data_IF_127047463107
#
_entry.id   IF_127047463107
#
_cell.length_a   1.000
_cell.length_b   1.000
_cell.length_c   1.000
_cell.angle_alpha   90.00
_cell.angle_beta   90.00
_cell.angle_gamma   90.00
#
_symmetry.space_group_name_H-M   'P 1'
#
loop_
_entity.id
_entity.type
_entity.pdbx_description
1 polymer ?
#
# COMPACT_ATOMS: atom_id res chain seq x y z
N UNK A 1 -4.65 -8.58 15.73
CA UNK A 1 -5.87 -7.80 16.00
C UNK A 1 -6.26 -7.16 14.76
N UNK A 2 -5.86 -5.84 14.29
CA UNK A 2 -6.16 -5.63 13.30
C UNK A 2 -7.01 -6.22 11.47
N UNK A 3 -6.18 -6.92 11.45
CA UNK A 3 -6.62 -7.97 10.55
C UNK A 3 -7.58 -8.82 11.18
N UNK A 4 -8.15 -9.39 12.37
CA UNK A 4 -9.36 -9.81 12.38
C UNK A 4 -10.50 -8.95 12.64
N UNK A 5 -10.42 -7.37 12.89
CA UNK A 5 -10.87 -6.60 12.36
C UNK A 5 -11.38 -6.47 10.77
N UNK A 6 -10.45 -6.46 9.78
CA UNK A 6 -10.95 -6.50 8.71
C UNK A 6 -11.20 -7.71 8.22
N UNK A 7 -11.15 -8.68 8.97
CA UNK A 7 -12.21 -9.97 8.36
C UNK A 7 -13.48 -10.00 8.94
N UNK A 8 -13.53 -9.43 9.91
CA UNK A 8 -15.20 -8.68 10.57
C UNK A 8 -15.79 -7.57 9.91
N UNK A 9 -15.20 -7.24 9.03
CA UNK A 9 -16.00 -5.87 8.33
C UNK A 9 -16.05 -4.56 9.17
N UNK A 10 -15.10 -4.73 10.67
CA UNK A 10 -15.45 -3.62 11.98
C UNK A 10 -14.74 -2.37 11.56
N UNK A 11 -15.55 -1.80 11.39
CA UNK A 11 -14.90 -0.33 10.43
C UNK A 11 -14.06 1.06 11.48
N UNK A 12 -13.03 0.00 11.37
CA UNK A 12 -11.69 1.07 12.28
C UNK A 12 -11.01 2.40 11.61
N UNK A 13 -10.84 2.77 12.67
CA UNK A 13 -9.71 3.77 12.08
C UNK A 13 -8.39 3.62 13.45
N UNK A 14 -7.84 3.54 12.47
CA UNK A 14 -5.65 3.63 13.30
C UNK A 14 -5.71 5.09 12.82
N UNK A 15 -5.08 5.59 14.21
CA UNK A 15 -4.22 6.62 14.26
C UNK A 15 -3.18 6.38 15.01
N UNK A 16 -1.69 7.31 14.43
CA UNK A 16 -0.51 7.57 15.22
C UNK A 16 0.00 9.00 15.53
N UNK A 17 0.92 9.69 16.35
CA UNK A 17 1.31 10.84 16.21
C UNK A 17 2.14 11.27 14.60
N UNK A 18 2.62 10.31 14.84
CA UNK A 18 3.83 10.48 13.44
C UNK A 18 3.77 9.65 12.30
N UNK A 19 4.20 9.65 10.87
CA UNK A 19 3.96 9.28 9.87
C UNK A 19 4.47 7.89 9.65
N UNK A 20 5.78 8.23 10.08
CA UNK A 20 6.64 6.92 10.45
C UNK A 20 5.83 5.61 11.41
N UNK A 21 5.47 6.04 12.00
CA UNK A 21 4.43 4.88 13.15
C UNK A 21 3.48 4.53 12.23
N UNK A 22 2.65 5.60 11.61
CA UNK A 22 1.12 5.27 10.87
C UNK A 22 1.24 3.81 9.44
N UNK A 23 2.91 4.29 9.19
CA UNK A 23 3.11 3.53 7.66
C UNK A 23 4.01 2.19 8.60
N UNK A 24 3.99 2.30 9.27
CA UNK A 24 4.60 0.82 9.90
C UNK A 24 3.81 -0.05 9.96
N UNK A 25 2.74 0.60 10.81
CA UNK A 25 1.48 -0.27 11.26
C UNK A 25 0.45 -0.82 10.17
N UNK A 26 0.66 0.43 9.00
CA UNK A 26 -0.03 -0.43 7.98
C UNK A 26 0.72 -0.95 7.15
N UNK A 27 2.16 -1.14 6.97
CA UNK A 27 2.56 -2.12 6.36
C UNK A 27 2.99 -3.10 7.50
N UNK A 28 2.59 -3.56 8.56
CA UNK A 28 2.20 -4.70 9.20
C UNK A 28 1.03 -5.43 8.79
N UNK A 29 0.25 -4.86 9.02
CA UNK A 29 -1.05 -4.86 8.70
C UNK A 29 -1.28 -5.64 7.05
N UNK A 30 -0.84 -5.27 6.35
CA UNK A 30 -0.53 -5.28 4.69
C UNK A 30 0.34 -6.59 4.14
N UNK A 31 1.42 -6.71 4.91
CA UNK A 31 1.90 -8.43 4.67
C UNK A 31 1.29 -9.30 5.57
N UNK A 32 0.67 -9.49 6.79
CA UNK A 32 -0.53 -10.38 7.40
C UNK A 32 -1.51 -10.39 6.26
N UNK A 33 -2.02 -9.44 5.72
CA UNK A 33 -2.88 -9.83 4.82
C UNK A 33 -2.82 -10.27 3.20
N UNK A 34 -1.44 -10.12 2.77
CA UNK A 34 -0.62 -10.59 2.36
C UNK A 34 -0.40 -11.83 1.87
N UNK A 35 0.19 -12.22 2.83
CA UNK A 35 0.03 -13.76 3.82
C UNK A 35 -0.56 -14.52 3.55
N UNK A 36 -2.15 -14.13 4.12
CA UNK A 36 -3.02 -14.76 4.35
C UNK A 36 -3.93 -15.11 2.80
N UNK A 37 -3.57 -14.15 1.79
CA UNK A 37 -4.81 -14.47 0.47
C UNK A 37 -3.64 -15.10 -0.70
N UNK A 38 -2.37 -16.07 -0.33
CA UNK A 38 -2.05 -16.71 -0.58
C UNK A 38 -2.71 -18.56 -1.63
N UNK A 39 -3.91 -18.22 -1.35
CA UNK A 39 -4.31 -19.42 -1.13
C UNK A 39 -5.75 -18.74 -2.62
N UNK A 40 -5.69 -17.82 -3.50
CA UNK A 40 -7.17 -17.93 -4.47
C UNK A 40 -6.84 -16.64 -6.22
N UNK A 41 -6.36 -16.75 -7.05
CA UNK A 41 -6.70 -16.04 -8.37
C UNK A 41 -5.55 -15.06 -8.48
N UNK A 42 -4.37 -14.80 -7.42
CA UNK A 42 -3.20 -14.19 -7.80
C UNK A 42 -3.85 -12.32 -7.86
N UNK A 43 -4.69 -11.99 -6.76
CA UNK A 43 -4.78 -10.61 -6.36
C UNK A 43 -4.94 -10.40 -5.39
N UNK A 44 -4.52 -9.59 -4.11
CA UNK A 44 -4.53 -9.04 -2.98
C UNK A 44 -5.99 -8.23 -3.01
N UNK A 45 -6.99 -8.43 -2.26
CA UNK A 45 -8.25 -7.16 -1.99
C UNK A 45 -8.03 -6.31 -1.26
N UNK A 46 -7.80 -4.92 -1.94
CA UNK A 46 -6.88 -4.04 -0.81
C UNK A 46 -8.30 -2.92 -0.91
N UNK A 47 -9.23 -3.06 -1.28
CA UNK A 47 -9.89 -1.66 -1.66
C UNK A 47 -10.73 -1.25 0.13
N UNK A 48 -10.63 -2.63 1.19
CA UNK A 48 -11.11 -2.88 2.05
C UNK A 48 -10.28 -1.69 3.17
N UNK A 49 -8.99 -1.45 2.86
CA UNK A 49 -7.78 -0.68 3.35
C UNK A 49 -7.33 0.69 2.91
N UNK A 50 -7.45 1.32 3.37
CA UNK A 50 -7.27 2.78 3.12
C UNK A 50 -6.02 3.14 4.03
N UNK A 51 -4.47 4.05 3.71
CA UNK A 51 -3.87 4.62 4.13
C UNK A 51 -4.07 6.34 3.62
N UNK A 52 -3.95 7.19 4.28
CA UNK A 52 -4.62 8.74 3.90
C UNK A 52 -3.19 9.58 4.50
N UNK A 53 -2.52 11.07 4.16
CA UNK A 53 -1.94 11.81 4.70
C UNK A 53 -1.35 12.20 3.19
N UNK A 54 -0.47 13.18 3.96
CA UNK A 54 0.57 13.99 2.74
C UNK A 54 1.82 12.95 1.96
N UNK A 55 1.21 12.85 0.88
CA UNK A 55 2.80 12.14 0.42
C UNK A 55 3.79 12.21 0.32
N UNK A 56 4.27 13.81 0.32
CA UNK A 56 5.51 14.07 0.51
C UNK A 56 6.53 14.18 1.88
N UNK A 57 5.43 14.30 2.68
CA UNK A 57 5.73 14.40 4.44
C UNK A 57 5.99 12.51 4.70
N UNK A 58 4.87 11.95 4.14
CA UNK A 58 5.28 10.65 4.31
C UNK A 58 6.22 9.69 3.56
N UNK A 59 6.85 10.66 2.69
CA UNK A 59 8.16 9.85 2.19
C UNK A 59 7.56 8.70 0.79
N UNK A 60 6.10 8.60 0.34
CA UNK A 60 5.58 7.43 0.11
C UNK A 60 6.36 7.07 -1.06
N UNK A 61 7.48 7.69 -1.95
CA UNK A 61 8.18 7.66 -2.62
C UNK A 61 9.03 5.83 -2.43
N UNK A 62 9.57 5.80 -1.25
CA UNK A 62 10.45 4.71 -0.51
C UNK A 62 9.63 3.63 0.19
N UNK A 63 7.92 3.76 -0.02
CA UNK A 63 7.05 2.81 0.07
C UNK A 63 6.41 2.15 -0.89
N UNK A 64 6.77 1.46 -1.94
CA UNK A 64 5.67 1.06 -3.06
C UNK A 64 4.85 0.11 -2.21
N UNK A 65 5.36 -0.68 -1.28
CA UNK A 65 4.55 -1.54 -1.32
C UNK A 65 3.51 -1.12 -0.15
N UNK A 66 3.34 -0.20 -0.02
CA UNK A 66 1.67 1.06 0.39
C UNK A 66 1.28 1.70 -0.78
N UNK A 67 2.05 1.77 -1.77
CA UNK A 67 1.25 2.51 -2.57
C UNK A 67 -0.55 2.19 -3.16
N UNK A 68 -0.60 0.66 -2.98
CA UNK A 68 -1.99 0.54 -3.37
C UNK A 68 -2.62 0.27 -2.58
N UNK A 69 -2.58 1.04 -1.21
CA UNK A 69 -3.18 1.10 -0.08
C UNK A 69 -3.13 2.69 0.05
N UNK A 70 -2.60 3.43 -0.55
CA UNK A 70 -2.74 5.21 -0.40
C UNK A 70 -3.46 5.51 -1.26
N UNK A 71 -4.53 6.75 -0.58
CA UNK A 71 -5.67 7.20 -1.04
C UNK A 71 -5.31 7.59 -2.00
N UNK A 72 -4.26 8.60 -2.53
CA UNK A 72 -3.89 9.20 -3.65
C UNK A 72 -3.81 8.46 -4.90
N UNK A 73 -3.62 7.50 -4.25
CA UNK A 73 -2.82 6.47 -5.80
C UNK A 73 -3.99 5.71 -6.14
N UNK A 74 -4.99 5.55 -5.26
CA UNK A 74 -5.60 4.47 -5.46
C UNK A 74 -6.99 5.20 -6.25
N UNK A 75 -7.24 6.46 -5.74
CA UNK A 75 -7.89 7.70 -6.52
C UNK A 75 -7.65 7.64 -7.88
N UNK A 76 -6.44 7.60 -8.51
CA UNK A 76 -5.54 7.60 -9.68
C UNK A 76 -6.21 6.56 -10.39
N UNK A 77 -5.56 5.15 -10.30
CA UNK A 77 -5.72 3.80 -10.65
C UNK A 77 -7.49 3.53 -10.65
N UNK A 78 -8.23 3.91 -10.05
CA UNK A 78 -10.24 4.11 -10.23
C UNK A 78 -10.48 5.08 -11.19
N UNK A 79 -9.96 6.05 -10.86
CA UNK A 79 -9.95 7.12 -11.97
C UNK A 79 -9.76 6.96 -13.58
N UNK A 80 -8.83 6.04 -13.93
CA UNK A 80 -8.19 5.44 -15.39
C UNK A 80 -9.20 4.55 -15.35
N UNK A 81 -10.06 3.57 -14.54
CA UNK A 81 -10.87 2.35 -14.93
C UNK A 81 -12.13 3.11 -15.24
N UNK A 82 -13.11 3.86 -14.16
CA UNK A 82 -14.45 4.09 -13.89
C UNK A 82 -15.47 4.82 -15.04
N UNK A 83 -14.33 5.11 -15.81
CA UNK A 83 -15.07 6.34 -16.79
C UNK A 83 -14.77 5.46 -18.66
N UNK A 84 -13.48 4.17 -18.62
CA UNK A 84 -13.33 4.14 -19.96
C UNK A 84 -13.72 2.55 -20.24
N UNK A 85 -13.61 1.18 -18.84
CA UNK A 85 -13.75 0.10 -18.97
C UNK A 85 -15.23 0.02 -19.94
N UNK A 86 -16.09 0.94 -19.43
CA UNK A 86 -17.55 0.66 -20.19
C UNK A 86 -17.04 0.82 -21.91
N UNK A 87 -16.74 1.46 -21.92
CA UNK A 87 -16.28 1.46 -23.60
C UNK A 87 -15.53 0.55 -24.12
N UNK A 88 -14.04 -0.08 -23.54
CA UNK A 88 -13.17 -1.01 -23.59
C UNK A 88 -14.35 -2.25 -23.94
N UNK A 89 -15.11 -2.15 -22.99
CA UNK A 89 -15.99 -3.98 -23.07
C UNK A 89 -17.17 -3.81 -24.21
N UNK A 90 -18.01 -2.31 -24.34
CA UNK A 90 -18.59 -2.77 -25.74
C UNK A 90 -18.21 -2.69 -26.60
N UNK A 91 -16.31 -1.92 -27.17
CA UNK A 91 -15.73 -2.08 -27.86
C UNK A 91 -15.22 -3.65 -28.40
N UNK A 92 -14.96 -4.09 -27.35
CA UNK A 92 -14.32 -5.69 -27.70
C UNK A 92 -15.75 -6.74 -27.74
N UNK A 93 -16.74 -6.27 -27.01
CA UNK A 93 -18.07 -7.53 -27.22
C UNK A 93 -18.41 -7.19 -29.15
N UNK A 94 -18.30 -5.72 -29.24
CA UNK A 94 -18.77 -5.35 -30.91
C UNK A 94 -17.95 -5.91 -31.51
N UNK A 95 -16.07 -5.67 -31.38
CA UNK A 95 -15.41 -6.97 -32.04
C UNK A 95 -15.72 -7.66 -32.41
N UNK A 96 -15.71 -8.68 -31.29
CA UNK A 96 -15.94 -9.67 -31.61
C UNK A 96 -17.08 -10.45 -31.34
N UNK A 97 -18.40 -9.67 -31.68
CA UNK A 97 -19.95 -9.94 -32.46
C UNK A 97 -19.57 -9.55 -33.87
N UNK A 98 -19.13 -8.74 -34.31
CA UNK A 98 -19.23 -8.68 -36.44
C UNK A 98 -17.96 -7.54 -36.31
N UNK A 99 -16.36 -8.44 -36.25
CA UNK A 99 -15.75 -7.72 -36.64
C UNK A 99 -15.85 -7.47 -38.17
N UNK A 100 -16.14 -7.53 -39.29
CA UNK A 100 -15.75 -7.42 -40.35
C UNK A 100 -16.58 -6.05 -40.76
N UNK A 101 -17.99 -5.34 -39.96
CA UNK A 101 -18.33 -4.46 -39.44
C UNK A 101 -17.48 -3.58 -39.21
N UNK A 102 -16.70 -3.90 -38.00
CA UNK A 102 -16.00 -3.07 -37.29
C UNK A 102 -14.31 -2.45 -38.29
N UNK A 103 -14.31 -3.34 -39.35
CA UNK A 103 -12.93 -3.21 -39.85
C UNK A 103 -13.57 -2.29 -41.19
N UNK A 104 -14.72 -2.49 -41.50
CA UNK A 104 -15.21 -1.48 -42.73
C UNK A 104 -15.50 -0.10 -42.63
N UNK A 105 -15.76 0.00 -40.87
CA UNK A 105 -16.29 1.50 -40.35
C UNK A 105 -14.71 1.76 -39.90
N UNK A 106 -13.42 1.11 -39.97
CA UNK A 106 -12.61 1.86 -39.99
C UNK A 106 -11.55 2.41 -41.33
N UNK A 107 -12.50 1.75 -41.88
CA UNK A 107 -11.58 2.03 -43.56
C UNK A 107 -12.13 2.85 -43.95
N UNK A 108 -13.37 3.43 -43.47
CA UNK A 108 -14.34 4.33 -43.82
C UNK A 108 -14.00 5.72 -43.03
N UNK A 109 -13.62 5.11 -41.94
CA UNK A 109 -12.88 6.44 -41.07
C UNK A 109 -11.41 7.18 -41.37
N UNK A 110 -10.70 6.23 -42.07
CA UNK A 110 -8.86 6.37 -42.62
C UNK A 110 -9.42 6.98 -43.88
N UNK A 111 -10.30 6.53 -44.94
CA UNK A 111 -10.47 7.70 -45.88
C UNK A 111 -10.86 9.09 -45.63
N UNK A 112 -11.99 8.89 -44.72
CA UNK A 112 -12.59 10.26 -44.25
C UNK A 112 -11.04 11.10 -43.65
N UNK A 113 -10.28 10.59 -43.01
CA UNK A 113 -9.06 11.55 -42.63
C UNK A 113 -7.95 11.62 -43.80
N UNK A 114 -7.93 11.41 -44.56
CA UNK A 114 -6.59 11.04 -45.10
C UNK A 114 -7.97 12.58 -46.53
N UNK A 115 -9.16 12.29 -46.55
CA UNK A 115 -9.57 13.40 -47.35
C UNK A 115 -9.55 15.09 -46.86
N UNK A 116 -9.61 14.90 -45.45
CA UNK A 116 -9.07 16.24 -44.56
C UNK A 116 -8.11 16.66 -44.73
N UNK A 117 -7.14 15.81 -44.68
CA UNK A 117 -5.71 15.88 -44.29
C UNK A 117 -5.20 16.78 -46.02
N UNK A 118 -5.80 16.73 -46.99
CA UNK A 118 -5.58 16.46 -48.36
C UNK A 118 -6.21 18.53 -48.42
N UNK A 119 -7.30 18.64 -47.53
CA UNK A 119 -8.02 20.16 -47.55
C UNK A 119 -7.30 21.39 -46.73
N UNK A 120 -6.57 20.93 -45.92
CA UNK A 120 -5.91 21.47 -44.98
C UNK A 120 -4.37 21.60 -45.17
N UNK A 121 -3.82 22.83 -45.98
CA UNK A 121 -2.13 22.63 -46.51
C UNK A 121 -1.29 22.93 -45.31
N UNK A 122 -1.23 21.44 -44.88
CA UNK A 122 0.23 21.19 -43.99
C UNK A 122 1.42 20.54 -44.67
N UNK A 123 2.23 20.86 -46.12
CA UNK A 123 3.28 20.16 -46.59
C UNK A 123 4.18 19.54 -44.93
N UNK A 124 4.01 18.66 -44.33
CA UNK A 124 4.53 17.76 -43.75
C UNK A 124 5.07 16.36 -44.40
N UNK A 125 6.75 16.35 -44.61
CA UNK A 125 6.98 15.11 -45.35
C UNK A 125 6.21 13.70 -45.40
N UNK A 126 6.79 13.58 -47.21
CA UNK A 126 6.31 12.55 -48.17
C UNK A 126 6.90 10.73 -47.18
N UNK A 127 7.01 10.71 -45.58
CA UNK A 127 7.30 9.21 -44.83
C UNK A 127 6.04 8.92 -44.27
N UNK A 128 5.05 9.59 -43.69
CA UNK A 128 4.30 8.91 -42.84
C UNK A 128 2.77 8.66 -43.15
N UNK A 129 2.18 8.20 -44.85
CA UNK A 129 1.24 7.44 -45.40
C UNK A 129 1.29 6.41 -44.83
N UNK A 130 0.93 5.95 -43.35
CA UNK A 130 0.37 4.56 -43.19
C UNK A 130 -0.28 3.88 -44.18
N UNK A 131 0.13 2.42 -44.78
CA UNK A 131 -1.21 2.17 -45.28
C UNK A 131 -1.61 1.48 -44.34
N UNK A 132 -3.43 1.51 -44.80
CA UNK A 132 -4.63 0.83 -43.40
C UNK A 132 -4.05 -0.65 -43.33
N UNK A 133 -4.48 -1.01 -42.16
CA UNK A 133 -3.94 -2.84 -41.62
C UNK A 133 -5.32 -3.08 -42.83
N UNK A 134 -4.45 -4.47 -42.79
CA UNK A 134 -5.30 -5.85 -43.69
C UNK A 134 -5.91 -6.15 -42.02
N UNK A 135 -6.86 -6.75 -42.84
CA UNK A 135 -8.60 -7.38 -41.92
C UNK A 135 -7.75 -7.77 -40.64
N UNK A 136 -6.98 -8.63 -40.64
CA UNK A 136 -6.25 -9.58 -39.70
C UNK A 136 -5.48 -9.01 -39.01
N UNK A 137 -4.48 -7.85 -39.14
CA UNK A 137 -3.59 -6.81 -38.36
C UNK A 137 -4.67 -5.99 -37.48
N UNK A 138 -5.97 -5.37 -38.46
CA UNK A 138 -7.09 -4.72 -37.22
C UNK A 138 -7.24 -5.15 -36.82
N UNK A 139 -7.85 -6.62 -36.43
CA UNK A 139 -8.14 -7.60 -35.79
C UNK A 139 -7.13 -7.68 -35.13
N UNK A 140 -6.08 -8.31 -34.83
CA UNK A 140 -5.11 -8.55 -34.02
C UNK A 140 -4.74 -7.10 -33.17
N UNK A 141 -4.56 -6.36 -33.62
CA UNK A 141 -3.53 -5.46 -32.94
C UNK A 141 -4.89 -4.28 -32.36
N UNK A 142 -6.33 -4.55 -32.79
CA UNK A 142 -7.57 -3.82 -31.99
C UNK A 142 -7.72 -4.47 -30.89
N UNK A 143 -8.16 -5.84 -31.07
CA UNK A 143 -8.37 -7.00 -30.16
C UNK A 143 -7.38 -6.90 -28.80
N UNK A 144 -6.11 -6.96 -29.02
CA UNK A 144 -4.86 -7.02 -28.22
C UNK A 144 -5.54 -5.58 -27.66
N UNK A 145 -5.13 -3.96 -28.03
CA UNK A 145 -5.53 -3.42 -27.27
C UNK A 145 -6.71 -2.86 -26.89
N UNK A 146 -7.44 -3.49 -26.94
CA UNK A 146 -8.49 -3.59 -26.27
C UNK A 146 -8.68 -4.65 -24.98
N UNK A 147 -8.01 -5.84 -24.87
CA UNK A 147 -8.21 -6.71 -23.91
C UNK A 147 -7.00 -5.85 -22.88
N UNK A 148 -6.07 -5.05 -23.32
CA UNK A 148 -4.65 -4.96 -22.36
C UNK A 148 -5.76 -3.78 -21.17
N UNK A 149 -6.50 -3.05 -22.00
CA UNK A 149 -6.90 -1.59 -21.58
C UNK A 149 -8.29 -2.56 -20.50
N UNK A 150 -9.22 -3.30 -21.11
CA UNK A 150 -10.14 -3.65 -20.48
C UNK A 150 -9.56 -4.62 -19.01
N UNK A 151 -8.47 -5.76 -19.42
CA UNK A 151 -7.92 -6.61 -18.38
C UNK A 151 -7.25 -5.50 -17.23
N UNK A 152 -6.59 -4.23 -17.65
CA UNK A 152 -5.70 -3.31 -16.72
C UNK A 152 -7.12 -2.77 -15.71
N UNK A 153 -8.07 -1.85 -16.52
CA UNK A 153 -9.09 -1.35 -15.92
C UNK A 153 -9.74 -2.30 -14.70
N UNK A 154 -9.82 -3.53 -15.11
CA UNK A 154 -10.76 -4.77 -14.45
C UNK A 154 -10.03 -5.09 -12.97
N UNK A 155 -8.67 -5.15 -13.53
CA UNK A 155 -7.38 -5.98 -12.23
C UNK A 155 -7.54 -4.77 -11.37
N UNK A 156 -7.27 -3.67 -11.89
CA UNK A 156 -7.17 -1.94 -11.16
C UNK A 156 -9.03 -1.75 -10.07
N UNK A 157 -10.29 -2.29 -10.55
CA UNK A 157 -11.17 -2.45 -9.80
C UNK A 157 -11.18 -3.24 -9.18
N UNK A 158 -11.14 -4.50 -9.48
CA UNK A 158 -11.11 -5.42 -8.10
C UNK A 158 -9.90 -5.20 -7.16
N UNK A 159 -8.95 -4.58 -7.49
CA UNK A 159 -7.93 -4.56 -6.41
C UNK A 159 -8.15 -3.40 -5.52
N UNK A 160 -8.83 -2.17 -5.72
CA UNK A 160 -8.97 -1.11 -5.31
C UNK A 160 -10.49 -0.66 -4.88
N UNK A 161 -11.25 -1.19 -5.57
CA UNK A 161 -13.04 -1.50 -4.72
C UNK A 161 -13.45 -1.79 -3.29
N UNK A 162 -13.82 -1.77 -2.66
CA UNK A 162 -14.29 -2.15 -1.20
C UNK A 162 -14.72 -3.38 -1.84
N UNK A 163 -14.71 -4.70 -1.14
CA UNK A 163 -15.19 -6.15 -1.05
C UNK A 163 -16.50 -5.74 -1.25
N UNK A 164 -17.30 -4.79 0.03
CA UNK A 164 -18.78 -4.82 -0.60
C UNK A 164 -19.41 -4.44 -1.73
N UNK A 165 -18.61 -3.63 -2.74
CA UNK A 165 -19.05 -3.27 -4.13
C UNK A 165 -18.88 -4.30 -5.20
N UNK A 166 -18.49 -5.54 -5.02
CA UNK A 166 -17.55 -6.37 -6.26
C UNK A 166 -18.66 -7.85 -5.46
N UNK A 167 -19.38 -8.75 -6.42
CA UNK A 167 -19.90 -10.07 -5.21
C UNK A 167 -18.38 -10.73 -6.08
N UNK A 168 -18.55 -12.21 -5.23
CA UNK A 168 -17.75 -12.73 -5.50
C UNK A 168 -18.37 -13.62 -6.91
N UNK A 169 -19.23 -13.43 -7.53
CA UNK A 169 -19.04 -13.98 -9.10
C UNK A 169 -18.78 -12.95 -9.82
N UNK A 170 -19.18 -11.63 -9.31
CA UNK A 170 -18.22 -10.83 -10.48
C UNK A 170 -16.60 -10.68 -10.66
N UNK A 171 -16.29 -10.92 -9.54
CA UNK A 171 -14.43 -11.73 -9.33
C UNK A 171 -14.28 -12.77 -10.33
N UNK A 172 -15.77 -14.05 -10.16
CA UNK A 172 -14.67 -15.19 -10.92
C UNK A 172 -15.11 -14.54 -12.64
N UNK A 173 -16.17 -14.32 -12.79
CA UNK A 173 -16.15 -13.91 -13.84
C UNK A 173 -15.15 -12.63 -14.52
N UNK A 174 -15.01 -11.88 -13.71
CA UNK A 174 -13.63 -11.13 -14.23
C UNK A 174 -12.41 -11.72 -14.63
N UNK A 175 -12.39 -12.66 -13.85
CA UNK A 175 -10.73 -13.50 -13.99
C UNK A 175 -11.01 -14.85 -15.36
N UNK A 176 -12.17 -15.20 -15.29
CA UNK A 176 -12.47 -16.10 -16.46
C UNK A 176 -12.55 -15.60 -18.08
N UNK A 177 -13.07 -13.82 -18.02
CA UNK A 177 -13.22 -13.43 -19.10
C UNK A 177 -11.51 -12.72 -19.54
N UNK A 178 -10.82 -12.64 -18.83
CA UNK A 178 -9.17 -12.84 -18.71
C UNK A 178 -8.48 -13.60 -19.24
N UNK A 179 -8.90 -14.58 -18.82
CA UNK A 179 -8.12 -16.06 -18.94
C UNK A 179 -8.84 -16.38 -20.39
N UNK A 180 -10.04 -16.44 -20.90
CA UNK A 180 -10.88 -16.13 -22.30
C UNK A 180 -10.37 -15.48 -23.30
N UNK A 181 -9.82 -14.05 -22.87
CA UNK A 181 -9.59 -13.37 -24.16
C UNK A 181 -7.97 -13.14 -23.98
N UNK A 182 -7.39 -14.00 -22.95
CA UNK A 182 -6.31 -14.32 -22.95
C UNK A 182 -5.90 -15.50 -24.29
N UNK A 183 -6.25 -16.18 -24.20
CA UNK A 183 -6.87 -17.34 -25.16
C UNK A 183 -6.90 -17.01 -26.01
N UNK A 184 -8.29 -16.49 -26.29
CA UNK A 184 -8.91 -15.61 -28.09
C UNK A 184 -6.91 -14.79 -28.45
N UNK A 185 -6.63 -14.09 -27.75
CA UNK A 185 -5.60 -13.39 -28.26
C UNK A 185 -4.37 -14.51 -29.00
N UNK A 186 -4.46 -15.74 -28.00
CA UNK A 186 -3.30 -16.68 -28.22
C UNK A 186 -3.48 -17.37 -29.83
N UNK A 187 -4.88 -17.74 -29.93
CA UNK A 187 -5.49 -18.13 -31.09
C UNK A 187 -5.28 -17.51 -32.27
N UNK A 188 -5.44 -15.84 -32.27
CA UNK A 188 -5.38 -15.59 -33.28
C UNK A 188 -3.91 -14.76 -33.61
N UNK A 189 -2.97 -15.05 -32.82
CA UNK A 189 -1.53 -14.95 -33.32
C UNK A 189 -0.80 -16.27 -33.92
N UNK A 190 -1.52 -17.51 -33.75
CA UNK A 190 -1.27 -18.43 -34.74
C UNK A 190 -1.82 -18.65 -35.69
N UNK A 191 -2.92 -18.26 -36.19
CA UNK A 191 -3.50 -18.96 -37.22
C UNK A 191 -3.45 -17.51 -38.27
N UNK A 192 -2.93 -18.33 -39.89
CA UNK A 192 -3.17 -17.36 -40.93
C UNK A 192 -4.54 -18.26 -41.36
N UNK A 193 -5.18 -17.00 -42.34
CA UNK A 193 -6.27 -17.19 -42.92
C UNK A 193 -7.76 -16.74 -41.87
N UNK A 194 -7.61 -16.07 -40.98
CA UNK A 194 -8.51 -15.76 -40.00
C UNK A 194 -10.00 -15.26 -40.63
N UNK A 195 -9.53 -14.37 -41.61
CA UNK A 195 -10.88 -13.86 -42.32
C UNK A 195 -11.69 -14.91 -42.66
N UNK A 196 -11.72 -15.89 -42.91
CA UNK A 196 -12.55 -17.15 -43.57
C UNK A 196 -13.37 -17.79 -42.13
N UNK A 197 -12.77 -18.10 -40.97
CA UNK A 197 -13.32 -18.07 -39.57
C UNK A 197 -14.04 -17.57 -39.30
N UNK A 198 -13.71 -16.21 -39.47
CA UNK A 198 -14.90 -14.61 -39.12
C UNK A 198 -15.69 -14.65 -39.72
N UNK A 199 -16.02 -14.74 -40.99
CA UNK A 199 -16.67 -14.80 -42.33
C UNK A 199 -17.99 -15.54 -41.91
N UNK A 200 -17.95 -16.69 -41.15
CA UNK A 200 -19.04 -17.56 -40.75
C UNK A 200 -19.71 -17.27 -39.80
N UNK A 201 -19.86 -15.90 -39.01
CA UNK A 201 -20.76 -15.05 -38.37
C UNK A 201 -22.00 -14.77 -38.93
N UNK A 202 -21.95 -14.61 -40.06
CA UNK A 202 -23.27 -14.30 -40.79
C UNK A 202 -24.26 -14.79 -41.53
N UNK A 203 -24.08 -16.23 -41.80
CA UNK A 203 -24.84 -17.80 -42.32
C UNK A 203 -24.77 -18.39 -41.51
N UNK A 204 -26.07 -18.90 -40.66
CA UNK A 204 -26.45 -20.15 -40.33
C UNK A 204 -26.39 -21.04 -40.69
N UNK A 205 -25.68 -21.02 -41.64
CA UNK A 205 -25.53 -22.26 -42.78
C UNK A 205 -25.15 -24.01 -42.14
N UNK A 206 -25.96 -25.09 -42.20
CA UNK A 206 -25.54 -26.04 -41.98
C UNK A 206 -24.57 -27.39 -42.70
N UNK A 207 -23.41 -26.62 -42.97
CA UNK A 207 -22.73 -27.55 -43.54
C UNK A 207 -20.98 -26.68 -43.19
N UNK A 208 -20.46 -27.78 -42.17
CA UNK A 208 -19.12 -27.76 -42.07
C UNK A 208 -19.08 -27.92 -40.15
N UNK A 209 -19.20 -29.25 -39.79
CA UNK A 209 -18.39 -29.33 -38.80
C UNK A 209 -17.56 -29.81 -38.40
N UNK A 210 -17.18 -28.55 -37.87
CA UNK A 210 -16.30 -28.11 -37.14
C UNK A 210 -15.88 -27.16 -36.29
N UNK A 211 -16.63 -27.08 -34.89
CA UNK A 211 -16.50 -25.88 -33.75
C UNK A 211 -14.93 -25.81 -34.00
N UNK A 212 -14.16 -24.62 -34.97
CA UNK A 212 -13.14 -24.16 -34.63
C UNK A 212 -13.07 -24.13 -33.14
N UNK A 213 -11.72 -24.42 -32.43
CA UNK A 213 -11.90 -23.55 -31.38
C UNK A 213 -11.11 -22.15 -30.58
N UNK A 214 -11.04 -21.31 -31.38
CA UNK A 214 -11.73 -19.89 -31.27
C UNK A 214 -12.73 -19.18 -31.34
N UNK A 215 -13.95 -20.24 -32.34
CA UNK A 215 -15.77 -19.73 -32.20
C UNK A 215 -16.11 -20.55 -31.38
N UNK A 216 -15.77 -21.41 -30.80
CA UNK A 216 -15.99 -21.83 -29.19
C UNK A 216 -15.45 -20.84 -27.82
N UNK A 217 -14.05 -20.51 -28.26
CA UNK A 217 -13.55 -19.23 -27.05
C UNK A 217 -14.56 -17.99 -27.45
N UNK A 218 -14.55 -17.43 -28.35
CA UNK A 218 -15.63 -16.53 -28.47
C UNK A 218 -16.86 -16.27 -27.44
N UNK A 219 -17.55 -17.26 -28.37
CA UNK A 219 -19.27 -17.42 -27.67
C UNK A 219 -18.84 -17.17 -26.47
N UNK A 220 -18.08 -18.09 -25.80
CA UNK A 220 -17.65 -18.24 -24.10
C UNK A 220 -17.46 -16.93 -24.02
N UNK A 221 -16.79 -16.48 -24.22
CA UNK A 221 -16.23 -14.98 -24.13
C UNK A 221 -17.38 -13.91 -23.77
N UNK A 222 -17.85 -13.80 -25.37
CA UNK A 222 -19.12 -13.24 -25.28
C UNK A 222 -20.27 -13.65 -24.09
N UNK A 223 -20.49 -14.73 -23.71
CA UNK A 223 -21.26 -14.69 -22.39
C UNK A 223 -20.99 -14.19 -21.02
N UNK A 224 -19.50 -14.55 -20.97
CA UNK A 224 -18.79 -14.43 -19.21
C UNK A 224 -18.83 -12.68 -19.60
N UNK A 225 -18.60 -11.68 -21.01
CA UNK A 225 -18.13 -10.32 -21.37
C UNK A 225 -19.56 -9.33 -20.78
N UNK A 226 -20.98 -10.20 -21.18
CA UNK A 226 -22.02 -10.14 -20.73
C UNK A 226 -22.59 -10.23 -19.59
N UNK A 227 -22.02 -10.96 -18.61
CA UNK A 227 -22.06 -11.38 -17.15
C UNK A 227 -21.35 -10.41 -16.56
N UNK A 228 -20.37 -9.62 -17.05
CA UNK A 228 -19.94 -8.39 -16.10
C UNK A 228 -20.64 -6.99 -15.27
N UNK A 229 -20.99 -6.72 -14.43
CA UNK A 229 -21.41 -5.70 -13.59
C UNK A 229 -20.95 -4.59 -14.84
N UNK A 230 -22.65 -4.19 -15.04
CA UNK A 230 -22.79 -2.74 -15.88
C UNK A 230 -22.32 -1.42 -14.74
N UNK A 231 -22.23 -1.37 -14.05
CA UNK A 231 -22.24 -0.05 -13.40
C UNK A 231 -21.79 -0.21 -11.81
N UNK A 232 -20.73 0.44 -11.61
CA UNK A 232 -20.13 0.38 -9.98
C UNK A 232 -20.77 2.24 -9.91
N UNK A 233 -21.87 1.92 -9.08
CA UNK A 233 -22.27 3.26 -8.45
C UNK A 233 -21.38 3.79 -7.63
N UNK A 234 -21.06 4.74 -7.66
CA UNK A 234 -20.15 5.52 -6.96
C UNK A 234 -20.50 6.97 -6.71
N UNK A 235 -20.89 7.54 -5.27
CA UNK A 235 -21.40 8.52 -5.28
C UNK A 235 -20.40 9.56 -4.52
N UNK A 236 -20.30 10.84 -5.14
CA UNK A 236 -19.63 12.09 -4.76
C UNK A 236 -18.32 11.81 -5.21
N UNK A 237 -17.18 12.41 -5.03
CA UNK A 237 -15.87 11.99 -5.15
C UNK A 237 -15.12 11.09 -5.00
N UNK A 238 -14.47 10.11 -5.75
CA UNK A 238 -13.25 9.35 -5.80
C UNK A 238 -13.12 9.16 -4.47
N UNK A 239 -12.26 9.85 -4.13
CA UNK A 239 -11.71 10.31 -2.80
C UNK A 239 -13.12 10.00 -1.81
N UNK A 240 -14.24 10.47 -1.33
CA UNK A 240 -14.65 10.45 -0.38
C UNK A 240 -15.29 9.01 -0.51
N UNK A 241 -15.23 8.28 -1.68
CA UNK A 241 -15.79 7.04 -1.82
C UNK A 241 -15.24 6.29 -0.79
N UNK A 242 -13.43 6.30 -1.51
CA UNK A 242 -12.76 5.41 -0.80
C UNK A 242 -12.50 5.91 -0.06
N UNK A 243 -12.85 6.76 0.73
CA UNK A 243 -12.69 6.87 2.66
C UNK A 243 -13.87 6.54 3.00
N UNK A 244 -15.18 6.58 2.44
CA UNK A 244 -16.35 6.32 3.08
C UNK A 244 -16.85 4.61 3.21
N UNK A 245 -16.07 4.30 2.35
CA UNK A 245 -16.21 2.17 2.40
C UNK A 245 -15.27 1.75 2.45
N UNK A 246 -14.00 1.96 3.04
CA UNK A 246 -13.21 1.33 3.46
C UNK A 246 -13.33 0.72 4.85
N UNK A 247 -12.85 -0.67 5.20
CA UNK A 247 -13.08 -0.99 6.65
C UNK A 247 -11.82 -0.69 7.59
N UNK A 248 -10.47 -0.55 7.15
CA UNK A 248 -9.61 -0.25 7.87
C UNK A 248 -8.67 1.13 7.28
N UNK A 249 -8.88 2.38 8.01
CA UNK A 249 -8.36 3.56 7.80
C UNK A 249 -6.92 3.67 8.59
N UNK A 250 -5.74 4.35 7.99
CA UNK A 250 -4.88 4.49 8.95
C UNK A 250 -4.28 6.17 8.26
N UNK A 251 -4.36 6.92 9.28
CA UNK A 251 -3.77 8.15 9.06
C UNK A 251 -2.78 8.82 10.51
N UNK A 252 -2.53 10.20 10.40
CA UNK A 252 -1.98 10.30 11.60
C UNK A 252 -3.53 11.31 12.58
N UNK A 253 -2.83 11.12 13.70
CA UNK A 253 -4.29 11.40 14.72
C UNK A 253 -4.71 12.66 14.09
N UNK A 254 -3.52 13.85 13.43
CA UNK A 254 -4.29 15.20 13.04
C UNK A 254 -4.87 15.27 11.71
N UNK A 255 -4.35 13.98 10.92
CA UNK A 255 -5.40 14.01 9.71
C UNK A 255 -6.61 13.73 9.59
N UNK A 256 -6.99 12.71 11.02
CA UNK A 256 -8.09 12.03 11.25
C UNK A 256 -9.29 13.49 11.12
N UNK A 257 -8.86 14.86 10.92
CA UNK A 257 -10.14 15.88 10.99
C UNK A 257 -10.52 15.85 9.44
N UNK A 258 -10.17 14.99 8.91
CA UNK A 258 -10.51 15.19 7.13
C UNK A 258 -11.77 13.79 7.01
N UNK A 259 -11.93 13.48 8.08
CA UNK A 259 -12.84 11.93 8.53
C UNK A 259 -14.35 12.69 8.74
N UNK A 260 -14.39 14.16 9.23
CA UNK A 260 -15.18 14.61 9.86
C UNK A 260 -16.14 15.48 8.71
N UNK A 261 -16.32 15.03 7.24
CA UNK A 261 -16.99 15.07 6.36
C UNK A 261 -18.65 14.65 6.72
N UNK A 262 -19.29 15.33 6.52
CA UNK A 262 -20.96 14.89 6.27
C UNK A 262 -21.57 13.87 5.66
N UNK A 263 -21.64 12.72 5.70
CA UNK A 263 -22.32 11.47 5.25
C UNK A 263 -21.13 10.06 4.81
N UNK A 264 -19.89 10.90 5.80
CA UNK A 264 -19.11 9.63 6.04
C UNK A 264 -19.89 8.73 6.79
N UNK A 265 -19.96 7.24 6.24
CA UNK A 265 -20.04 5.96 7.57
C UNK A 265 -19.44 6.33 8.30
N UNK A 266 -19.99 5.61 10.03
CA UNK A 266 -19.63 5.72 11.47
C UNK A 266 -18.48 4.86 11.23
N UNK A 267 -17.53 5.15 12.30
CA UNK A 267 -16.16 4.64 12.54
C UNK A 267 -17.09 4.07 14.27
N UNK A 268 -16.81 2.63 13.98
CA UNK A 268 -17.06 1.69 15.14
C UNK A 268 -16.14 1.65 16.19
N UNK A 269 -14.65 1.62 15.69
CA UNK A 269 -13.99 1.18 16.46
C UNK A 269 -12.76 2.08 16.42
N UNK A 270 -11.59 2.94 17.43
CA UNK A 270 -10.62 3.70 16.82
C UNK A 270 -9.48 2.92 17.79
N UNK A 271 -8.25 2.94 17.02
CA UNK A 271 -7.21 2.22 17.65
C UNK A 271 -6.36 3.58 17.74
N UNK A 272 -5.39 4.03 18.56
CA UNK A 272 -4.34 5.07 18.56
C UNK A 272 -3.25 4.37 19.30
N UNK A 273 -2.66 4.04 17.53
CA UNK A 273 -0.66 4.05 18.68
C UNK A 273 -0.05 5.02 18.77
N UNK A 274 0.96 3.94 19.94
CA UNK A 274 1.92 5.72 20.26
C UNK A 274 1.08 6.97 21.03
N UNK A 275 0.14 6.48 21.65
CA UNK A 275 -0.37 7.32 22.40
C UNK A 275 -0.27 8.22 23.60
N UNK A 276 0.58 7.51 24.04
CA UNK A 276 1.81 8.82 24.74
C UNK A 276 2.45 9.72 24.64
N UNK A 277 2.83 9.48 23.19
CA UNK A 277 3.35 11.18 22.45
C UNK A 277 2.66 12.19 21.75
N UNK A 278 1.10 11.32 22.02
CA UNK A 278 0.05 12.67 21.76
C UNK A 278 -0.19 13.69 22.72
N UNK A 279 -0.07 14.96 22.16
CA UNK A 279 -1.23 15.86 23.23
C UNK A 279 -2.66 15.12 23.24
N UNK A 280 -3.34 15.38 24.12
CA UNK A 280 -4.84 15.50 24.93
C UNK A 280 -5.57 15.71 23.73
N UNK A 281 -5.00 17.44 23.15
CA UNK A 281 -6.18 18.06 22.10
C UNK A 281 -5.94 16.82 20.87
N UNK A 282 -4.67 16.37 20.82
CA UNK A 282 -4.81 15.64 19.36
C UNK A 282 -5.34 14.37 19.42
N UNK A 283 -5.48 13.49 20.57
CA UNK A 283 -6.06 12.31 20.57
C UNK A 283 -7.72 12.84 20.64
N UNK A 284 -8.41 13.46 20.80
CA UNK A 284 -9.55 14.06 20.79
C UNK A 284 -10.11 14.25 19.33
N UNK A 285 -8.91 14.25 18.10
CA UNK A 285 -9.70 14.80 17.17
C UNK A 285 -10.16 13.88 16.55
N UNK A 286 -9.62 12.21 16.39
CA UNK A 286 -9.84 10.83 16.41
C UNK A 286 -11.51 10.64 16.84
N UNK A 287 -11.18 11.06 18.30
CA UNK A 287 -12.31 10.35 19.20
C UNK A 287 -13.85 11.29 18.71
N UNK A 288 -13.84 12.53 18.77
CA UNK A 288 -15.09 13.04 17.96
C UNK A 288 -15.94 12.44 17.09
N UNK A 289 -15.13 11.45 16.13
CA UNK A 289 -15.72 10.48 15.15
C UNK A 289 -17.12 10.21 15.46
N UNK A 290 -18.13 10.56 14.28
CA UNK A 290 -19.05 10.02 14.36
C UNK A 290 -19.29 8.43 14.84
N UNK A 291 -20.15 7.77 15.79
CA UNK A 291 -20.02 6.12 15.51
C UNK A 291 -18.63 5.45 16.73
N UNK A 292 -17.78 6.09 17.07
CA UNK A 292 -16.83 5.39 17.83
C UNK A 292 -17.66 4.83 18.88
N UNK A 293 -17.70 3.51 19.07
CA UNK A 293 -17.96 2.84 20.68
C UNK A 293 -17.14 2.24 21.13
N UNK A 294 -16.08 2.28 20.90
CA UNK A 294 -15.00 1.39 21.58
C UNK A 294 -13.34 2.55 21.06
N UNK A 295 -12.65 2.27 21.80
CA UNK A 295 -11.33 2.86 21.77
C UNK A 295 -10.02 2.19 22.35
N UNK A 296 -9.34 2.23 21.80
CA UNK A 296 -8.36 1.43 22.73
C UNK A 296 -7.26 2.17 22.20
N UNK A 297 -6.52 2.64 23.54
CA UNK A 297 -4.89 3.35 23.35
C UNK A 297 -3.71 2.46 23.42
N UNK A 298 -2.58 2.27 23.00
CA UNK A 298 -1.05 1.80 22.82
C UNK A 298 -0.52 2.83 22.98
N UNK A 299 0.33 2.61 23.92
CA UNK A 299 1.58 3.55 24.51
C UNK A 299 2.25 3.59 25.91
N UNK A 300 2.90 4.00 25.66
CA UNK A 300 3.81 3.59 27.50
C UNK A 300 4.03 4.77 27.40
N UNK A 301 3.74 5.53 28.70
CA UNK A 301 3.83 6.75 29.58
C UNK A 301 5.86 7.13 30.14
N UNK A 302 5.91 5.51 30.20
CA UNK A 302 7.47 5.90 30.40
C UNK A 302 8.36 6.07 29.34
N UNK A 303 7.54 6.58 27.97
CA UNK A 303 8.60 6.67 26.98
C UNK A 303 8.91 8.30 26.69
N UNK A 304 8.84 8.57 25.62
CA UNK A 304 9.07 9.75 24.83
C UNK A 304 7.45 10.53 25.09
N UNK A 305 7.42 11.67 25.71
CA UNK A 305 6.31 12.42 26.02
C UNK A 305 5.88 13.35 25.08
N UNK A 306 4.71 13.77 24.36
CA UNK A 306 4.78 15.09 23.55
C UNK A 306 5.60 16.01 23.49
N UNK A 307 5.99 16.39 22.66
CA UNK A 307 6.93 17.82 22.37
C UNK A 307 6.34 18.87 22.69
N UNK A 308 6.82 19.42 23.31
CA UNK A 308 6.10 20.77 23.40
C UNK A 308 7.28 21.73 23.73
N UNK A 309 7.11 22.86 22.67
CA UNK A 309 8.19 23.83 22.72
C UNK A 309 8.34 25.22 23.55
N UNK A 310 7.17 25.42 23.85
CA UNK A 310 6.75 26.82 24.91
C UNK A 310 6.72 26.20 26.30
N UNK A 311 8.03 26.81 27.00
CA UNK A 311 8.77 26.63 28.15
C UNK A 311 7.03 26.62 29.26
N UNK A 312 6.28 27.89 28.72
CA UNK A 312 4.82 28.07 29.64
C UNK A 312 3.84 26.95 29.46
N UNK A 313 3.82 26.77 28.16
CA UNK A 313 3.01 25.65 28.24
C UNK A 313 3.15 23.93 28.77
N UNK A 314 4.85 23.93 28.72
CA UNK A 314 5.08 22.68 29.16
C UNK A 314 5.11 22.41 30.74
N UNK A 315 5.07 23.61 31.61
CA UNK A 315 5.23 23.88 32.74
C UNK A 315 3.44 23.51 33.06
N UNK A 316 2.41 24.02 32.25
CA UNK A 316 1.13 23.87 32.06
C UNK A 316 0.55 22.43 32.14
N UNK A 317 1.44 21.25 32.02
CA UNK A 317 1.19 20.10 31.59
C UNK A 317 0.67 19.78 30.01
N UNK A 318 0.30 20.62 29.35
CA UNK A 318 -0.12 20.91 27.43
C UNK A 318 0.95 19.17 27.29
N UNK A 319 1.82 18.59 27.18
CA UNK A 319 2.83 18.05 26.96
C UNK A 319 1.98 16.74 27.72
N UNK A 320 1.18 16.40 28.69
CA UNK A 320 0.85 15.32 28.97
C UNK A 320 -0.34 14.54 28.19
N UNK A 321 -0.09 13.57 27.67
CA UNK A 321 -1.08 12.95 27.09
C UNK A 321 -2.47 12.49 27.77
N UNK A 322 -3.57 11.82 26.99
CA UNK A 322 -4.92 11.40 27.55
C UNK A 322 -4.46 10.02 27.77
N UNK A 323 -3.70 9.51 27.54
CA UNK A 323 -3.14 8.38 28.35
C UNK A 323 -2.38 8.05 29.32
N UNK A 324 -1.21 9.10 29.54
CA UNK A 324 -1.45 9.24 30.67
C UNK A 324 -2.35 9.93 32.07
N UNK A 325 -2.54 10.62 31.28
CA UNK A 325 -3.97 11.54 32.37
C UNK A 325 -5.25 10.03 32.81
N UNK A 326 -5.37 9.21 31.94
CA UNK A 326 -6.34 8.24 32.42
C UNK A 326 -5.40 7.11 33.25
N UNK A 327 -4.42 6.96 33.01
CA UNK A 327 -3.16 6.30 34.14
C UNK A 327 -3.56 6.67 35.42
N UNK A 328 -3.19 8.22 35.50
CA UNK A 328 -3.05 8.80 36.83
C UNK A 328 -4.68 8.53 37.07
N UNK A 329 -5.50 8.72 36.65
CA UNK A 329 -6.84 8.72 37.61
C UNK A 329 -7.34 7.33 37.76
N UNK A 330 -6.55 6.40 37.55
CA UNK A 330 -6.30 4.91 37.89
C UNK A 330 -6.92 4.04 37.41
N UNK A 331 -7.50 4.76 35.77
CA UNK A 331 -7.76 3.90 34.60
C UNK A 331 -6.66 2.65 34.71
N UNK A 332 -7.47 0.97 34.77
CA UNK A 332 -6.64 -0.41 34.98
C UNK A 332 -5.56 -0.01 33.32
N UNK A 333 -4.49 -0.18 32.81
CA UNK A 333 -3.74 -0.86 31.75
C UNK A 333 -3.49 -1.88 31.73
N UNK A 334 -3.17 -2.51 30.36
CA UNK A 334 -2.64 -3.77 30.60
C UNK A 334 -1.36 -3.90 29.75
N UNK A 335 -0.54 -4.48 30.39
CA UNK A 335 1.09 -4.24 30.49
C UNK A 335 1.36 -5.51 29.28
N UNK A 336 1.47 -5.38 28.02
CA UNK A 336 2.16 -6.19 27.20
C UNK A 336 3.79 -6.96 27.86
N UNK A 337 4.02 -8.18 28.42
CA UNK A 337 5.04 -8.14 29.74
C UNK A 337 6.10 -8.67 28.66
N UNK A 338 6.37 -9.36 27.60
CA UNK A 338 6.80 -10.11 27.03
C UNK A 338 7.48 -9.17 26.22
N UNK A 339 9.07 -9.16 25.87
CA UNK A 339 9.83 -8.26 25.49
C UNK A 339 10.49 -9.33 24.05
N UNK A 340 10.61 -8.92 23.07
CA UNK A 340 11.18 -9.90 21.72
C UNK A 340 12.33 -9.33 21.15
N UNK A 341 12.31 -8.37 21.80
CA UNK A 341 13.57 -7.16 20.51
C UNK A 341 15.30 -7.06 21.04
N UNK A 342 15.29 -7.26 22.64
CA UNK A 342 16.58 -6.91 22.83
C UNK A 342 17.33 -8.07 23.73
N UNK A 343 18.60 -8.52 23.93
CA UNK A 343 19.31 -9.37 25.11
C UNK A 343 18.93 -8.99 26.12
N UNK A 344 18.77 -9.95 27.27
CA UNK A 344 18.30 -9.78 28.12
C UNK A 344 19.43 -9.14 29.01
N UNK A 345 20.73 -8.90 28.63
CA UNK A 345 21.57 -7.76 29.36
C UNK A 345 21.28 -6.48 29.16
N UNK A 346 20.95 -6.05 28.39
CA UNK A 346 19.91 -4.78 27.47
C UNK A 346 18.45 -4.52 28.27
N UNK A 347 17.88 -5.25 28.35
CA UNK A 347 16.31 -5.23 28.78
C UNK A 347 16.49 -5.30 30.81
N UNK A 348 17.73 -5.90 31.20
CA UNK A 348 18.08 -5.72 32.77
C UNK A 348 17.97 -4.04 33.14
N UNK A 349 17.99 -3.09 32.50
CA UNK A 349 18.18 -1.93 33.11
C UNK A 349 17.28 -1.33 32.91
N UNK A 350 16.85 -0.72 31.68
CA UNK A 350 15.47 -0.29 31.98
C UNK A 350 14.20 -1.03 32.26
N UNK A 351 14.09 -2.50 32.73
CA UNK A 351 13.41 -3.39 32.87
C UNK A 351 13.40 -3.10 34.84
N UNK A 352 14.25 -3.04 35.25
CA UNK A 352 13.78 -2.75 36.52
C UNK A 352 13.86 -1.37 37.15
N UNK A 353 14.34 -0.22 36.31
CA UNK A 353 13.97 1.11 36.68
C UNK A 353 12.93 1.98 36.29
N UNK A 354 12.44 1.66 35.06
CA UNK A 354 10.74 1.56 34.79
C UNK A 354 9.55 0.57 34.72
N UNK A 355 9.64 -0.19 35.03
CA UNK A 355 8.68 -1.73 34.65
C UNK A 355 8.60 -2.71 36.16
N UNK A 356 9.60 -1.91 37.11
CA UNK A 356 9.65 -2.93 38.31
C UNK A 356 9.57 -4.20 38.35
N UNK A 357 10.43 -4.96 37.40
CA UNK A 357 11.07 -6.28 37.13
C UNK A 357 9.66 -6.75 36.31
N UNK A 358 9.01 -6.34 35.72
CA UNK A 358 7.51 -6.80 35.28
C UNK A 358 7.58 -7.56 33.83
N UNK A 359 8.51 -6.95 33.15
CA UNK A 359 8.88 -7.24 31.64
C UNK A 359 9.62 -8.38 32.02
N UNK A 360 8.99 -9.86 31.14
CA UNK A 360 9.98 -10.89 30.82
C UNK A 360 10.75 -11.05 29.35
N UNK A 361 11.90 -11.86 29.13
CA UNK A 361 12.53 -11.77 28.06
C UNK A 361 11.66 -12.81 27.28
N UNK A 362 11.33 -12.84 25.67
CA UNK A 362 10.70 -14.12 25.41
C UNK A 362 11.88 -15.09 24.58
N UNK A 363 11.40 -16.11 24.21
CA UNK A 363 12.33 -17.38 23.85
C UNK A 363 13.13 -17.16 22.32
N UNK A 364 12.58 -15.83 21.63
CA UNK A 364 13.57 -15.98 20.80
C UNK A 364 14.91 -14.81 20.88
N UNK A 365 14.61 -14.12 22.03
CA UNK A 365 15.62 -13.45 22.51
C UNK A 365 17.25 -14.16 23.85
N UNK A 366 16.47 -15.47 23.90
CA UNK A 366 17.50 -16.00 24.87
C UNK A 366 18.09 -17.31 24.19
N UNK A 367 17.90 -17.05 22.68
CA UNK A 367 18.71 -18.31 22.16
C UNK A 367 19.87 -18.26 21.90
N UNK A 368 20.69 -19.42 22.55
CA UNK A 368 21.97 -19.50 22.06
C UNK A 368 22.69 -19.08 20.34
N UNK A 369 22.95 -17.77 20.73
CA UNK A 369 23.42 -16.83 19.46
C UNK A 369 22.93 -15.47 18.75
N UNK A 370 21.67 -15.46 19.87
CA UNK A 370 21.00 -14.07 19.72
C UNK A 370 22.17 -13.16 20.73
N UNK A 371 22.31 -12.21 19.91
CA UNK A 371 23.63 -11.44 20.36
C UNK A 371 25.17 -11.90 20.51
N UNK A 372 25.16 -12.88 19.46
CA UNK A 372 26.74 -12.96 19.21
C UNK A 372 27.68 -11.46 18.41
N UNK A 373 28.16 -11.21 19.31
CA UNK A 373 29.22 -10.01 18.73
C UNK A 373 30.23 -10.63 17.78
N UNK A 374 30.71 -10.19 16.63
CA UNK A 374 32.24 -10.66 16.08
C UNK A 374 33.16 -10.76 16.77
N UNK A 375 33.02 -9.80 18.05
CA UNK A 375 34.11 -9.61 18.92
C UNK A 375 34.71 -10.72 19.76
N UNK A 376 35.61 -11.38 19.69
CA UNK A 376 36.20 -12.39 20.55
C UNK A 376 36.23 -11.58 21.89
N UNK A 377 36.89 -10.29 22.39
CA UNK A 377 36.88 -9.48 23.72
C UNK A 377 35.38 -8.95 24.17
N UNK A 378 36.03 -9.11 25.68
CA UNK A 378 35.03 -8.51 26.39
C UNK A 378 33.93 -6.84 26.61
N UNK A 379 35.03 -6.41 25.57
CA UNK A 379 34.84 -4.87 25.45
C UNK A 379 33.83 -4.19 24.46
N UNK A 380 33.15 -5.86 23.78
CA UNK A 380 32.38 -4.84 22.67
C UNK A 380 31.38 -6.41 22.72
N UNK A 381 30.91 -6.79 24.10
CA UNK A 381 29.33 -7.51 24.20
C UNK A 381 28.14 -6.99 23.77
N UNK A 382 26.85 -7.64 23.87
CA UNK A 382 25.74 -7.01 23.71
C UNK A 382 25.44 -5.66 24.25
N UNK A 383 26.06 -5.05 25.29
CA UNK A 383 26.00 -3.91 25.93
C UNK A 383 27.36 -3.35 26.49
N UNK A 384 27.91 -2.25 26.31
CA UNK A 384 28.85 -1.51 26.79
C UNK A 384 29.10 -0.20 26.94
N UNK A 385 29.73 0.22 27.78
CA UNK A 385 29.48 2.11 28.05
C UNK A 385 31.08 2.06 28.13
N UNK A 386 31.58 2.62 27.04
CA UNK A 386 32.74 3.46 26.55
C UNK A 386 33.10 5.04 26.77
N UNK A 387 33.43 5.29 27.75
CA UNK A 387 34.11 6.43 28.21
C UNK A 387 35.07 7.01 27.08
N UNK A 388 34.28 8.74 27.15
CA UNK A 388 35.44 9.36 26.12
C UNK A 388 35.64 10.24 27.07
N UNK A 389 36.97 10.27 28.13
CA UNK A 389 37.06 11.86 29.06
C UNK A 389 37.87 12.91 28.09
N UNK A 390 38.07 12.71 26.79
CA UNK A 390 38.81 14.16 25.80
C UNK A 390 37.75 14.19 25.15
N UNK A 391 36.54 13.37 24.75
CA UNK A 391 35.38 14.16 24.20
C UNK A 391 34.80 15.25 24.54
N UNK A 392 34.63 16.25 23.80
CA UNK A 392 34.29 17.90 23.85
C UNK A 392 33.31 18.20 23.03
N UNK A 393 31.71 18.65 23.87
CA UNK A 393 30.79 19.44 22.94
C UNK A 393 31.06 20.80 22.18
N UNK A 394 30.69 20.56 20.82
CA UNK A 394 31.15 21.72 20.13
C UNK A 394 29.51 22.27 19.60
N UNK A 395 29.49 23.39 18.90
CA UNK A 395 28.41 24.13 18.55
C UNK A 395 28.62 23.97 16.81
N UNK A 396 27.63 23.32 15.98
CA UNK A 396 27.45 23.44 14.85
C UNK A 396 27.05 24.49 14.14
N UNK A 397 27.03 25.01 12.63
CA UNK A 397 26.75 26.12 12.23
C UNK A 397 25.43 26.56 12.76
N UNK A 398 24.44 25.55 12.66
CA UNK A 398 23.32 25.35 13.23
C UNK A 398 22.64 25.40 14.41
N UNK A 399 23.85 25.47 15.58
CA UNK A 399 23.69 25.33 16.90
C UNK A 399 23.19 24.31 17.87
N UNK A 400 23.56 22.78 16.84
CA UNK A 400 23.56 21.50 17.03
C UNK A 400 24.44 21.29 17.95
N UNK A 401 24.58 20.46 19.12
CA UNK A 401 26.13 19.56 19.67
C UNK A 401 26.57 18.65 19.12
N UNK A 402 27.63 18.67 18.95
CA UNK A 402 27.98 17.86 18.40
C UNK A 402 29.69 17.90 18.78
N UNK A 403 30.17 15.95 18.90
CA UNK A 403 31.53 15.59 19.41
C UNK A 403 31.99 15.25 18.54
N UNK A 404 33.55 15.27 18.03
CA UNK A 404 34.50 14.79 17.01
C UNK A 404 34.93 13.47 17.39
N UNK A 405 34.99 13.59 18.84
CA UNK A 405 36.23 12.71 19.46
C UNK A 405 35.02 11.28 19.32
N UNK A 406 33.62 11.39 19.89
CA UNK A 406 32.76 11.00 20.02
C UNK A 406 32.66 9.95 18.24
N UNK A 407 32.23 10.81 17.48
CA UNK A 407 32.24 10.34 15.91
C UNK A 407 33.27 10.14 15.49
N UNK A 408 34.35 9.87 15.87
CA UNK A 408 35.35 9.07 15.68
C UNK A 408 35.41 7.78 15.71
N UNK A 409 34.97 7.32 17.51
CA UNK A 409 35.20 6.50 17.85
C UNK A 409 33.82 5.51 17.07
N UNK A 410 32.52 5.73 17.11
CA UNK A 410 31.63 5.72 15.72
C UNK A 410 32.10 4.88 15.09
N UNK A 411 32.49 5.89 14.05
CA UNK A 411 33.13 5.30 12.85
C UNK A 411 34.06 4.18 12.84
N UNK A 412 34.99 3.93 14.03
CA UNK A 412 35.63 3.05 14.04
C UNK A 412 34.63 1.81 14.43
N UNK A 413 33.92 1.89 15.56
CA UNK A 413 32.39 0.68 15.35
C UNK A 413 31.82 0.31 14.63
N UNK A 414 31.98 1.42 13.58
CA UNK A 414 31.03 0.81 12.56
C UNK A 414 31.71 -0.02 11.68
N UNK A 415 32.92 0.49 10.91
CA UNK A 415 33.73 -0.23 10.25
C UNK A 415 33.91 -1.78 10.70
N UNK A 416 34.27 -1.79 12.03
CA UNK A 416 34.75 -2.85 12.89
C UNK A 416 33.09 -4.01 12.67
N UNK A 417 31.96 -3.26 12.72
CA UNK A 417 31.09 -4.13 12.69
C UNK A 417 30.74 -4.34 11.15
N UNK A 418 30.52 -3.46 10.23
CA UNK A 418 30.82 -3.96 8.36
C UNK A 418 31.82 -5.10 8.67
N UNK A 419 33.41 -5.08 9.05
CA UNK A 419 34.26 -6.40 8.87
C UNK A 419 34.11 -7.31 9.19
N UNK A 420 33.39 -7.59 10.28
CA UNK A 420 33.87 -8.89 11.08
C UNK A 420 34.58 -9.00 11.55
N UNK A 421 35.76 -8.14 11.59
CA UNK A 421 37.15 -8.98 12.21
C UNK A 421 37.95 -7.12 13.00
N UNK A 422 38.52 -7.90 14.23
CA UNK A 422 39.06 -7.09 15.03
C UNK A 422 40.30 -6.68 14.57
N UNK A 423 40.75 -5.49 14.07
CA UNK A 423 42.16 -4.51 14.09
C UNK A 423 41.73 -3.25 14.55
N UNK A 424 42.43 -3.15 15.54
CA UNK A 424 42.01 -1.69 16.64
C UNK A 424 43.94 -1.97 16.55
N UNK A 425 44.08 -0.74 15.67
CA UNK A 425 45.55 -0.45 16.17
C UNK A 425 45.29 1.00 17.40
N UNK A 426 45.93 0.21 18.19
CA UNK A 426 46.23 1.27 19.85
C UNK A 426 46.61 2.50 19.33
N UNK A 427 46.49 3.62 18.90
CA UNK A 427 47.18 4.70 18.75
C UNK A 427 46.46 5.36 20.49
N UNK A 428 47.31 5.08 21.45
CA UNK A 428 47.40 6.35 22.83
C UNK A 428 46.63 7.15 22.92
N UNK A 429 45.57 6.23 24.20
CA UNK A 429 44.62 7.39 25.08
C UNK A 429 44.39 5.71 26.10
N UNK A 430 44.98 6.22 27.06
CA UNK A 430 43.97 5.32 27.96
C UNK A 430 43.26 5.47 28.27
N UNK A 431 41.96 4.73 28.45
CA UNK A 431 40.45 4.84 28.91
C UNK A 431 40.62 3.82 29.60
N UNK A 432 39.95 4.74 31.57
CA UNK A 432 39.54 4.01 31.82
C UNK A 432 38.04 3.51 32.13
N UNK A 433 38.02 1.78 32.30
CA UNK A 433 36.86 1.31 32.41
C UNK A 433 35.79 1.41 33.93
N UNK A 434 34.95 1.73 34.04
CA UNK A 434 34.03 1.48 35.13
C UNK A 434 32.96 0.48 34.95
N UNK A 435 33.10 -0.46 35.85
CA UNK A 435 32.24 -1.68 35.77
C UNK A 435 30.81 -0.94 36.68
N UNK A 436 29.24 -1.08 35.79
CA UNK A 436 27.96 -0.69 37.23
C UNK A 436 27.94 -2.24 36.97
#
# INVERSE_FOLDING_TARGET
MLSCLLKLKCRTLTCAPTNVAVLEIAKRVLDQVRKNESSGYGSCRLGDIVLFGNAKRMNMDDHNELCDVFLDYRVLALRNCVGGWKHSLAAIISLLENPRKQFLLYLDQTKKKVAVDCQTQNKKNEQDTAQPWTFEEFVNKRFDSLRQQLTSCFMNLYKHLPTSFISQTDVMNTFRARDLLHSISTLLSQKEGIEEELYGFEHNDSRVGCFSKLRLAIKECLKVLKLLPEKFYIEGTLRDFCLANACLVFCTASSSAKLHVKGMSPIELLVIDEAAQLKECEATMPLQLCGVRHSILIGDEMQLPAMVQSKISENAGFGRSLFERLVQLGLKKHLLNVQHRMHPSISLFPNTEFYRSEILDGQNVRKIGYGKSPFPQRMYSSYSFINMPLGKEEFDDNHSLKNMIEASLVLEIVKLLREGTCIIYHHTYKTELYYF
#
